data_IF_207627010540
#
_entry.id   IF_207627010540
#
_cell.length_a   1.000
_cell.length_b   1.000
_cell.length_c   1.000
_cell.angle_alpha   90.00
_cell.angle_beta   90.00
_cell.angle_gamma   90.00
#
_symmetry.space_group_name_H-M   'P 1'
#
loop_
_entity.id
_entity.type
_entity.pdbx_description
1 polymer ?
#
# COMPACT_ATOMS: atom_id res chain seq x y z
N UNK A 1 34.46 25.37 -65.13
CA UNK A 1 34.11 25.34 -63.18
C UNK A 1 33.27 24.34 -62.69
N UNK A 2 34.00 23.08 -61.69
CA UNK A 2 33.63 22.04 -61.61
C UNK A 2 32.98 22.40 -59.86
N UNK A 3 31.47 22.43 -59.67
CA UNK A 3 31.15 22.35 -58.53
C UNK A 3 31.59 21.72 -57.54
N UNK A 4 31.75 21.51 -56.05
CA UNK A 4 32.17 20.36 -55.85
C UNK A 4 30.71 19.70 -54.71
N UNK A 5 31.06 18.47 -55.30
CA UNK A 5 29.51 17.88 -54.67
C UNK A 5 29.69 17.30 -53.48
N UNK A 6 29.23 18.40 -52.18
CA UNK A 6 29.14 18.17 -50.81
C UNK A 6 28.04 17.33 -50.89
N UNK A 7 28.93 15.50 -50.53
CA UNK A 7 27.82 14.67 -50.40
C UNK A 7 27.29 15.27 -48.80
N UNK A 8 25.56 15.17 -48.92
CA UNK A 8 25.39 15.39 -46.99
C UNK A 8 25.54 13.96 -46.33
N UNK A 9 26.83 14.39 -45.96
CA UNK A 9 27.35 12.55 -45.95
C UNK A 9 26.77 12.82 -44.35
N UNK A 10 27.19 11.37 -43.68
CA UNK A 10 27.12 10.64 -42.13
C UNK A 10 26.83 11.72 -41.28
N UNK A 11 27.69 13.00 -41.34
CA UNK A 11 26.92 13.86 -40.25
C UNK A 11 25.74 14.61 -39.70
N UNK A 12 24.49 14.27 -41.06
CA UNK A 12 23.14 14.22 -40.94
C UNK A 12 22.28 13.33 -40.18
N UNK A 13 22.80 11.78 -40.08
CA UNK A 13 22.49 10.84 -39.96
C UNK A 13 23.17 10.95 -38.02
N UNK A 14 24.17 11.50 -37.72
CA UNK A 14 24.12 11.18 -36.23
C UNK A 14 23.35 11.65 -35.40
N UNK A 15 22.62 12.99 -35.33
CA UNK A 15 21.62 13.60 -34.02
C UNK A 15 20.35 12.36 -34.65
N UNK A 16 20.10 12.01 -35.56
CA UNK A 16 18.89 10.94 -36.06
C UNK A 16 19.43 9.62 -34.94
N UNK A 17 20.66 9.22 -35.45
CA UNK A 17 20.70 7.87 -34.65
C UNK A 17 21.31 8.38 -33.11
N UNK A 18 21.82 9.55 -32.49
CA UNK A 18 21.71 9.72 -31.21
C UNK A 18 20.16 10.18 -30.57
N UNK A 19 19.30 10.50 -31.46
CA UNK A 19 17.43 10.79 -30.67
C UNK A 19 16.95 9.70 -30.74
N UNK A 20 17.43 8.16 -31.94
CA UNK A 20 16.52 7.01 -31.79
C UNK A 20 17.09 6.40 -30.92
N UNK A 21 18.67 6.65 -30.11
CA UNK A 21 19.21 5.70 -29.28
C UNK A 21 18.48 6.36 -28.08
N UNK A 22 18.71 7.64 -27.65
CA UNK A 22 18.02 7.99 -26.36
C UNK A 22 16.50 7.73 -26.41
N UNK A 23 15.84 7.71 -27.39
CA UNK A 23 14.19 7.27 -27.19
C UNK A 23 14.35 5.88 -27.31
N UNK A 24 15.03 4.85 -27.45
CA UNK A 24 15.12 3.57 -27.06
C UNK A 24 15.60 3.30 -25.85
N UNK A 25 16.21 4.11 -25.32
CA UNK A 25 16.73 3.82 -23.94
C UNK A 25 15.48 4.60 -22.52
N UNK A 26 14.50 5.40 -23.51
CA UNK A 26 13.69 6.14 -22.54
C UNK A 26 12.84 5.28 -22.83
N UNK A 27 12.17 4.38 -24.29
CA UNK A 27 11.20 3.40 -23.91
C UNK A 27 11.81 2.43 -23.11
N UNK A 28 12.99 1.68 -23.34
CA UNK A 28 13.20 0.38 -22.41
C UNK A 28 13.72 0.74 -20.99
N UNK A 29 13.06 2.37 -20.28
CA UNK A 29 13.21 2.30 -18.94
C UNK A 29 11.52 2.42 -18.85
N UNK A 30 10.63 2.87 -19.76
CA UNK A 30 9.33 2.56 -19.52
C UNK A 30 8.57 1.56 -19.45
N UNK A 31 9.30 0.30 -19.97
CA UNK A 31 9.01 -1.06 -19.62
C UNK A 31 9.39 -2.00 -18.45
N UNK A 32 10.81 -0.92 -18.07
CA UNK A 32 11.18 -2.03 -16.85
C UNK A 32 9.42 -1.64 -15.19
N UNK A 33 9.51 -2.72 -14.54
CA UNK A 33 8.46 -3.28 -13.24
C UNK A 33 9.33 -1.92 -12.53
N UNK A 34 8.85 -0.61 -12.51
CA UNK A 34 9.88 0.13 -10.90
C UNK A 34 8.82 -0.35 -9.87
N UNK A 35 10.34 -0.89 -9.13
CA UNK A 35 9.53 -1.42 -7.87
C UNK A 35 9.95 0.27 -6.69
N UNK A 36 9.05 1.14 -7.38
CA UNK A 36 8.94 2.81 -7.04
C UNK A 36 8.04 2.65 -5.21
N UNK A 37 8.12 1.32 -5.08
CA UNK A 37 7.04 1.25 -3.13
C UNK A 37 8.17 1.38 -2.26
N UNK A 38 8.25 2.79 -2.02
CA UNK A 38 8.88 2.83 -0.68
C UNK A 38 8.87 1.98 0.29
N UNK A 39 9.35 0.97 0.99
CA UNK A 39 9.38 -0.16 1.84
C UNK A 39 9.22 0.68 2.66
N UNK A 40 8.59 0.18 4.09
CA UNK A 40 8.53 0.73 5.11
C UNK A 40 9.80 0.67 6.16
N UNK A 41 10.53 1.67 6.40
CA UNK A 41 11.71 1.67 7.33
C UNK A 41 11.33 1.00 8.56
N UNK A 42 10.24 0.54 9.08
CA UNK A 42 9.23 0.30 9.99
C UNK A 42 9.22 -1.88 9.71
N UNK A 43 10.16 -2.06 8.94
CA UNK A 43 9.58 -3.99 9.05
C UNK A 43 10.87 -4.69 9.68
N UNK A 44 10.29 -5.58 10.45
CA UNK A 44 11.52 -6.03 11.92
C UNK A 44 11.33 -5.23 13.23
N UNK A 45 10.76 -4.15 13.27
CA UNK A 45 10.94 -3.47 14.14
C UNK A 45 9.17 -3.65 14.82
N UNK A 46 9.11 -3.29 16.06
CA UNK A 46 7.54 -3.45 16.71
C UNK A 46 7.32 -1.88 16.11
N UNK A 47 5.59 -2.12 16.30
CA UNK A 47 4.77 -0.86 15.76
C UNK A 47 4.80 0.18 16.99
N UNK A 48 4.91 1.64 16.55
CA UNK A 48 4.94 2.70 17.38
C UNK A 48 3.51 2.36 18.88
N UNK A 49 4.33 2.95 19.33
CA UNK A 49 3.08 3.21 20.72
C UNK A 49 2.07 4.04 20.32
N UNK A 50 0.51 3.62 20.13
CA UNK A 50 -0.44 4.93 20.31
C UNK A 50 -1.66 3.84 20.91
N UNK A 51 -2.78 4.77 20.88
CA UNK A 51 -3.90 4.77 21.59
C UNK A 51 -4.52 5.23 20.98
N UNK A 52 -5.72 4.77 19.75
CA UNK A 52 -6.75 5.57 18.71
C UNK A 52 -7.89 5.75 19.51
N UNK A 53 -9.06 6.61 19.55
CA UNK A 53 -10.06 6.59 19.34
C UNK A 53 -10.96 5.69 18.38
N UNK A 54 -12.05 5.01 18.44
CA UNK A 54 -12.76 4.69 17.37
C UNK A 54 -13.03 5.60 16.68
N UNK A 55 -12.98 4.90 15.00
CA UNK A 55 -13.24 5.87 13.93
C UNK A 55 -14.40 6.25 13.40
N UNK A 56 -15.78 4.93 14.45
CA UNK A 56 -17.25 5.01 14.25
C UNK A 56 -17.87 4.45 15.42
N UNK A 57 -19.30 4.57 15.69
CA UNK A 57 -20.40 3.95 16.61
C UNK A 57 -20.02 2.51 16.42
N UNK A 58 -19.97 1.69 17.38
CA UNK A 58 -20.18 0.08 17.58
C UNK A 58 -19.09 -0.75 16.84
N UNK A 59 -17.53 0.18 16.84
CA UNK A 59 -16.52 -0.52 16.48
C UNK A 59 -15.43 -0.05 17.24
N UNK A 60 -14.72 -0.95 18.00
CA UNK A 60 -14.30 -0.42 19.22
C UNK A 60 -12.80 0.36 18.74
N UNK A 61 -11.89 1.35 19.34
CA UNK A 61 -11.26 1.87 19.38
C UNK A 61 -10.04 0.66 19.12
N UNK A 62 -8.56 1.34 18.76
CA UNK A 62 -7.69 0.22 18.56
C UNK A 62 -6.28 1.43 19.13
N UNK A 63 -5.73 0.35 19.78
CA UNK A 63 -4.36 0.30 20.66
C UNK A 63 -3.25 -0.28 20.10
N UNK A 64 -1.90 0.06 19.86
CA UNK A 64 -0.84 -0.82 19.36
C UNK A 64 -0.95 -2.17 20.52
N UNK A 65 -1.52 -2.22 21.82
CA UNK A 65 -1.34 -3.47 22.56
C UNK A 65 -2.13 -4.47 21.93
N UNK A 66 -3.19 -4.25 21.43
CA UNK A 66 -3.78 -5.37 20.74
C UNK A 66 -3.68 -5.66 19.67
N UNK A 67 -2.35 -5.19 19.29
CA UNK A 67 -0.96 -6.66 18.54
C UNK A 67 -0.01 -7.64 19.03
N UNK A 68 -0.31 -7.69 20.55
CA UNK A 68 0.52 -8.29 21.56
C UNK A 68 -0.34 -9.23 22.16
N UNK A 69 -1.03 -10.17 21.68
CA UNK A 69 -1.58 -11.19 22.61
C UNK A 69 -1.42 -12.52 21.92
N UNK A 70 0.03 -12.20 21.09
CA UNK A 70 0.37 -14.00 20.81
C UNK A 70 -0.15 -14.11 19.24
N UNK A 71 -1.37 -13.29 18.52
CA UNK A 71 -1.90 -13.79 17.59
C UNK A 71 -1.19 -12.84 16.55
N UNK A 72 -0.86 -13.19 15.22
CA UNK A 72 -0.64 -12.40 14.31
C UNK A 72 -1.78 -11.60 13.77
N UNK A 73 -2.09 -10.51 13.33
CA UNK A 73 -2.93 -9.68 12.24
C UNK A 73 -2.61 -8.59 11.45
N UNK A 74 -3.75 -8.19 10.32
CA UNK A 74 -3.38 -7.82 9.79
C UNK A 74 -3.74 -6.39 10.21
N UNK A 75 -3.22 -5.02 9.80
CA UNK A 75 -3.32 -3.78 9.90
C UNK A 75 -3.50 -3.16 8.89
N UNK A 76 -4.72 -2.81 7.87
CA UNK A 76 -5.02 -1.83 6.98
C UNK A 76 -4.87 -0.52 7.11
N UNK A 77 -4.61 0.56 6.61
CA UNK A 77 -4.53 2.30 6.61
C UNK A 77 -5.66 2.28 5.32
N UNK A 78 -6.04 3.18 5.46
CA UNK A 78 -7.73 3.02 5.10
C UNK A 78 -8.57 4.50 5.24
N UNK A 79 -9.05 5.38 4.12
CA UNK A 79 -9.99 6.78 4.03
C UNK A 79 -11.06 6.12 3.47
N UNK A 80 -12.74 6.69 4.18
CA UNK A 80 -13.96 6.74 2.99
C UNK A 80 -13.36 7.29 1.88
N UNK A 81 -12.77 8.35 1.44
CA UNK A 81 -12.54 9.10 0.49
C UNK A 81 -11.55 8.10 -0.45
N UNK A 82 -10.86 7.30 -0.33
CA UNK A 82 -9.96 6.75 -1.05
C UNK A 82 -10.83 5.61 -1.85
N UNK A 83 -10.25 6.16 -3.06
CA UNK A 83 -10.83 5.52 -4.79
C UNK A 83 -10.15 4.06 -4.43
N UNK A 84 -9.00 3.40 -4.15
CA UNK A 84 -8.31 2.47 -4.13
C UNK A 84 -8.59 1.55 -3.24
N UNK A 85 -8.97 2.20 -2.00
CA UNK A 85 -9.54 1.41 -0.58
C UNK A 85 -11.02 0.73 -1.02
N UNK A 86 -11.84 1.62 -1.40
CA UNK A 86 -12.91 0.84 -1.85
C UNK A 86 -12.93 -0.50 -2.96
N UNK A 87 -12.06 -0.32 -3.79
CA UNK A 87 -11.55 -1.46 -4.60
C UNK A 87 -11.23 -2.73 -3.97
N UNK A 88 -10.03 -2.77 -2.82
CA UNK A 88 -10.16 -3.33 -2.32
C UNK A 88 -10.59 -4.10 -1.38
N UNK A 89 -12.21 -3.34 -0.80
CA UNK A 89 -12.62 -3.78 0.15
C UNK A 89 -13.08 -5.36 0.44
N UNK A 90 -13.64 -5.93 -1.08
CA UNK A 90 -13.94 -7.00 -1.48
C UNK A 90 -13.32 -8.30 -0.55
N UNK A 91 -12.02 -8.15 -1.16
CA UNK A 91 -10.09 -8.62 -0.87
C UNK A 91 -10.11 -9.01 0.77
N UNK A 92 -10.50 -7.73 1.15
CA UNK A 92 -10.25 -7.41 3.25
C UNK A 92 -11.51 -9.14 3.23
N UNK A 93 -12.51 -8.56 3.08
CA UNK A 93 -13.54 -9.38 3.43
C UNK A 93 -13.45 -10.98 3.03
N UNK A 94 -12.34 -11.40 1.90
CA UNK A 94 -12.20 -12.57 1.44
C UNK A 94 -11.18 -13.33 2.51
N UNK A 95 -10.17 -12.24 2.50
CA UNK A 95 -9.01 -12.14 4.05
C UNK A 95 -9.88 -12.87 5.50
N UNK A 96 -10.35 -11.93 5.66
CA UNK A 96 -11.49 -12.30 7.00
C UNK A 96 -11.89 -13.50 7.46
N UNK A 97 -12.51 -14.04 5.74
CA UNK A 97 -13.45 -15.04 5.42
C UNK A 97 -12.59 -16.61 5.78
N UNK A 98 -10.91 -16.43 5.65
CA UNK A 98 -10.14 -17.63 5.63
C UNK A 98 -9.95 -17.27 7.14
N UNK A 99 -10.50 -16.35 7.99
CA UNK A 99 -9.83 -16.28 9.41
C UNK A 99 -8.69 -15.45 9.69
N UNK A 100 -8.33 -14.40 9.11
CA UNK A 100 -7.28 -13.25 9.29
C UNK A 100 -8.02 -12.26 10.35
N UNK A 101 -7.44 -12.26 11.72
CA UNK A 101 -8.23 -10.80 11.84
C UNK A 101 -7.47 -9.33 11.25
N UNK A 102 -8.35 -9.15 11.04
CA UNK A 102 -8.16 -7.20 10.63
C UNK A 102 -8.17 -6.24 11.13
N UNK A 103 -7.35 -5.23 11.23
CA UNK A 103 -7.66 -3.96 12.53
C UNK A 103 -7.34 -2.72 11.24
N UNK A 104 -8.41 -1.69 11.36
CA UNK A 104 -8.41 -1.00 10.84
C UNK A 104 -7.74 0.81 11.06
N UNK A 105 -6.92 1.16 10.61
CA UNK A 105 -7.00 2.79 10.53
C UNK A 105 -7.48 3.27 9.43
N UNK A 106 -8.41 4.61 9.98
CA UNK A 106 -8.91 5.44 9.03
C UNK A 106 -8.20 7.08 9.27
N UNK A 107 -7.49 7.28 8.36
CA UNK A 107 -6.55 8.18 8.08
C UNK A 107 -7.48 9.78 7.71
N UNK A 108 -7.30 10.58 8.64
CA UNK A 108 -7.89 11.79 8.27
C UNK A 108 -9.33 11.89 7.74
N UNK A 109 -10.14 11.25 8.59
CA UNK A 109 -11.45 10.54 8.22
C UNK A 109 -12.52 10.97 9.02
N UNK A 110 -14.10 11.04 8.50
CA UNK A 110 -15.05 11.27 9.71
C UNK A 110 -16.00 10.69 9.86
N UNK A 111 -16.60 10.21 11.24
CA UNK A 111 -16.91 9.03 11.83
C UNK A 111 -18.20 9.04 10.97
N UNK A 112 -19.00 9.38 10.14
CA UNK A 112 -20.26 9.44 9.84
C UNK A 112 -19.67 9.12 8.10
N UNK A 113 -18.44 9.36 7.62
CA UNK A 113 -18.20 8.86 6.30
C UNK A 113 -17.70 7.56 6.50
N UNK A 114 -16.78 7.19 7.43
CA UNK A 114 -16.29 6.12 8.22
C UNK A 114 -17.67 5.01 8.03
N UNK A 115 -18.51 5.11 8.77
CA UNK A 115 -19.82 4.49 8.53
C UNK A 115 -20.42 4.26 7.61
N UNK A 116 -20.60 5.02 6.70
CA UNK A 116 -21.01 5.07 5.13
C UNK A 116 -19.99 4.31 4.41
N UNK A 117 -18.95 3.78 4.40
CA UNK A 117 -17.93 3.82 3.70
C UNK A 117 -18.19 1.73 4.54
N UNK A 118 -17.95 1.44 5.51
CA UNK A 118 -18.35 0.36 6.08
C UNK A 118 -19.39 -0.08 5.74
N UNK A 119 -21.32 0.63 5.67
CA UNK A 119 -22.29 -0.09 4.75
C UNK A 119 -22.40 0.06 3.83
N UNK A 120 -21.25 0.41 2.79
CA UNK A 120 -21.28 0.06 1.62
C UNK A 120 -20.78 -0.99 0.55
N UNK A 121 -19.25 -0.86 1.58
CA UNK A 121 -18.49 -1.76 1.10
C UNK A 121 -17.80 -3.02 2.09
N UNK A 122 -18.98 -3.31 2.94
CA UNK A 122 -18.29 -4.20 3.76
C UNK A 122 -17.67 -3.78 5.02
N UNK A 123 -17.57 -4.52 6.47
CA UNK A 123 -17.15 -3.93 7.17
C UNK A 123 -16.05 -5.30 7.73
N UNK A 124 -14.39 -5.54 7.16
CA UNK A 124 -13.92 -6.66 7.42
C UNK A 124 -13.08 -6.36 8.69
N UNK A 125 -12.79 -5.35 9.41
CA UNK A 125 -12.23 -4.84 10.35
C UNK A 125 -13.33 -5.61 12.12
N UNK A 126 -12.19 -5.38 12.60
CA UNK A 126 -12.67 -6.06 13.99
C UNK A 126 -12.22 -4.82 15.29
N UNK A 127 -11.73 -4.29 14.79
CA UNK A 127 -10.85 -2.77 15.65
C UNK A 127 -11.16 -1.61 14.40
N UNK A 128 -11.17 -0.65 14.57
CA UNK A 128 -11.63 0.58 13.86
C UNK A 128 -10.43 1.77 14.61
N UNK A 129 -9.37 2.16 14.65
CA UNK A 129 -8.65 3.42 15.18
C UNK A 129 -9.03 4.71 14.40
N UNK A 130 -9.59 6.00 14.57
CA UNK A 130 -8.96 7.33 13.96
C UNK A 130 -8.03 7.87 13.87
N UNK A 131 -6.98 8.53 12.98
CA UNK A 131 -5.98 9.70 13.37
C UNK A 131 -5.62 10.22 12.22
N UNK A 132 -4.41 11.10 12.13
CA UNK A 132 -4.51 11.74 11.70
C UNK A 132 -3.39 11.37 10.61
N UNK A 133 -2.55 12.04 9.03
CA UNK A 133 -1.18 11.56 8.71
C UNK A 133 -0.45 11.51 9.00
N UNK A 134 0.09 12.01 10.61
CA UNK A 134 1.50 12.06 11.04
C UNK A 134 1.82 10.63 11.77
N UNK A 135 0.63 9.82 12.12
CA UNK A 135 1.35 8.11 12.22
C UNK A 135 1.19 7.77 11.03
N UNK A 136 0.76 7.59 10.06
CA UNK A 136 1.09 7.02 8.55
C UNK A 136 2.66 7.03 8.31
N UNK A 137 3.01 8.33 8.85
CA UNK A 137 4.43 8.87 8.30
C UNK A 137 5.03 8.03 9.12
N UNK A 138 5.02 8.12 11.08
CA UNK A 138 5.59 6.85 11.88
C UNK A 138 5.81 5.26 11.37
N UNK A 139 4.81 5.03 10.49
CA UNK A 139 4.61 3.44 9.81
C UNK A 139 5.99 3.15 8.84
N UNK A 140 6.05 5.00 8.42
CA UNK A 140 7.06 4.86 7.22
C UNK A 140 6.11 4.13 5.96
N UNK A 141 4.58 4.24 6.00
CA UNK A 141 4.45 4.45 5.24
C UNK A 141 3.96 5.64 3.95
N UNK A 142 3.55 5.10 2.96
CA UNK A 142 3.34 5.99 1.78
C UNK A 142 2.34 7.09 1.17
N UNK A 143 0.93 5.97 2.04
CA UNK A 143 -0.13 6.49 1.76
C UNK A 143 -1.56 5.45 1.69
N UNK A 144 -2.25 5.93 1.46
CA UNK A 144 -3.44 4.84 1.16
C UNK A 144 -4.06 4.05 0.42
N UNK A 145 -4.37 2.94 -0.07
CA UNK A 145 -4.50 2.00 1.34
C UNK A 145 -3.10 1.63 1.34
N UNK A 146 -2.56 0.65 2.49
CA UNK A 146 -1.37 0.23 2.71
C UNK A 146 -1.80 -0.70 3.82
N UNK A 147 -1.53 -2.02 3.34
CA UNK A 147 -1.47 -3.15 4.32
C UNK A 147 -0.30 -3.86 5.30
N UNK A 148 -0.26 -3.59 6.77
CA UNK A 148 1.37 -4.42 7.33
C UNK A 148 0.20 -5.58 8.24
N UNK A 149 1.13 -6.76 7.77
CA UNK A 149 1.38 -7.76 8.79
C UNK A 149 1.78 -8.12 10.24
N UNK A 150 1.09 -8.13 11.01
CA UNK A 150 2.05 -7.60 12.51
C UNK A 150 2.21 -9.09 13.36
N UNK A 151 2.78 -9.67 13.62
CA UNK A 151 3.06 -11.20 14.31
C UNK A 151 2.90 -10.85 15.60
N UNK A 152 2.53 -11.80 16.58
CA UNK A 152 1.94 -11.62 17.81
C UNK A 152 2.55 -11.30 18.90
N UNK A 153 3.61 -10.51 19.00
CA UNK A 153 4.36 -9.60 19.54
C UNK A 153 4.69 -8.12 19.06
N UNK A 154 4.09 -7.74 18.19
CA UNK A 154 3.29 -6.71 17.89
C UNK A 154 4.43 -6.05 16.86
N UNK A 155 5.15 -6.64 16.27
CA UNK A 155 6.27 -6.13 14.83
C UNK A 155 5.53 -6.30 13.96
N UNK A 156 6.31 -5.46 12.73
CA UNK A 156 5.72 -5.49 11.94
C UNK A 156 6.61 -6.07 10.78
N UNK A 157 6.26 -7.17 10.20
CA UNK A 157 6.77 -8.34 9.71
C UNK A 157 6.66 -8.71 7.62
N UNK A 158 5.51 -7.29 7.57
CA UNK A 158 5.34 -7.70 6.15
C UNK A 158 4.47 -5.97 5.86
N UNK A 159 4.96 -5.59 4.73
CA UNK A 159 4.18 -4.35 4.15
C UNK A 159 3.58 -4.69 2.95
N UNK A 160 2.44 -4.78 2.41
CA UNK A 160 1.74 -4.13 1.32
C UNK A 160 1.14 -2.70 0.80
N UNK A 161 1.95 -2.15 -0.03
CA UNK A 161 1.67 -0.89 -0.66
C UNK A 161 0.29 -0.97 -1.88
N UNK A 162 -0.58 0.18 -1.90
CA UNK A 162 -1.57 -0.21 -2.63
C UNK A 162 -2.57 -0.92 -2.64
N UNK A 163 -3.59 -1.25 -3.14
CA UNK A 163 -5.00 -1.95 -3.11
C UNK A 163 -4.18 -3.87 -2.93
N UNK A 164 -5.10 -4.14 -2.33
CA UNK A 164 -5.08 -5.85 -2.29
C UNK A 164 -5.86 -6.20 -3.77
N UNK A 165 -5.33 -6.65 -4.42
CA UNK A 165 -6.01 -7.79 -5.74
C UNK A 165 -6.01 -8.94 -5.40
N UNK A 166 -6.81 -9.63 -6.40
CA UNK A 166 -7.00 -11.26 -6.08
C UNK A 166 -6.35 -11.73 -6.27
N UNK A 167 -4.88 -11.36 -6.97
CA UNK A 167 -3.98 -11.82 -7.17
C UNK A 167 -3.35 -11.97 -6.00
N UNK A 168 -3.41 -11.06 -4.84
CA UNK A 168 -2.37 -10.36 -3.63
C UNK A 168 -3.07 -11.51 -2.73
N UNK A 169 -4.07 -11.69 -2.47
CA UNK A 169 -5.10 -12.53 -1.73
C UNK A 169 -4.17 -14.10 -0.99
N UNK A 170 -3.78 -14.62 -2.21
CA UNK A 170 -2.81 -15.95 -1.56
C UNK A 170 -1.67 -15.71 -0.60
N UNK A 171 -0.86 -15.01 -2.03
CA UNK A 171 0.57 -14.23 -1.15
C UNK A 171 0.43 -13.83 0.33
N UNK A 172 -0.69 -12.91 0.26
CA UNK A 172 -0.79 -12.38 1.46
C UNK A 172 -0.88 -13.25 3.04
N UNK A 173 -1.97 -14.28 3.00
CA UNK A 173 -2.82 -15.35 3.27
C UNK A 173 -1.33 -16.46 3.76
N UNK A 174 -0.32 -16.61 2.90
CA UNK A 174 0.67 -17.39 2.96
C UNK A 174 1.73 -16.96 4.03
N UNK A 175 2.11 -15.59 3.49
CA UNK A 175 2.89 -14.23 4.70
C UNK A 175 2.16 -14.69 6.34
N UNK A 176 0.68 -14.15 5.94
CA UNK A 176 0.35 -14.31 7.68
C UNK A 176 0.36 -15.59 8.14
N UNK A 177 0.04 -16.94 7.64
CA UNK A 177 -0.11 -17.91 8.11
C UNK A 177 1.71 -18.36 8.81
N UNK A 178 2.66 -18.12 8.02
CA UNK A 178 4.20 -17.57 8.22
C UNK A 178 4.67 -17.45 9.51
N UNK A 179 3.89 -16.51 9.86
CA UNK A 179 3.88 -16.02 11.08
C UNK A 179 3.36 -16.20 12.70
N UNK A 180 2.66 -17.30 12.39
CA UNK A 180 1.68 -17.79 13.27
C UNK A 180 2.67 -18.41 14.29
#
# INVERSE_FOLDING_TARGET
MKRPSTRPGLLIWVPLALFAFLGGIFLYGLTEPKDDYVRSHMIGKPLPVFNFPAATEGIPALASTDFADGKPRMLNLFGSWCIPCRAEAPMLEQLKKQGVEIHGIAINDQPQNVAGFLTEFGNPYTRIGATDMAFQLQLGSSGVPETFIIDGKGRIVYQHIGDIRADDVQPLLEKWRAVK
#
